data_IF_026504788198
#
_entry.id   IF_026504788198
#
_cell.length_a   1.000
_cell.length_b   1.000
_cell.length_c   1.000
_cell.angle_alpha   90.00
_cell.angle_beta   90.00
_cell.angle_gamma   90.00
#
_symmetry.space_group_name_H-M   'P 1'
#
loop_
_entity.id
_entity.type
_entity.pdbx_description
1 polymer ?
#
# COMPACT_ATOMS: atom_id res chain seq x y z
N UNK A 1 -9.18 0.22 -21.59
CA UNK A 1 -8.40 -0.74 -20.74
C UNK A 1 -9.27 -0.61 -19.36
N UNK A 2 -10.09 -1.77 -18.96
CA UNK A 2 -11.13 -1.84 -17.77
C UNK A 2 -10.39 -2.79 -16.61
N UNK A 3 -10.15 -2.37 -15.58
CA UNK A 3 -9.41 -2.21 -14.07
C UNK A 3 -10.47 -2.40 -13.34
N UNK A 4 -10.90 -4.18 -12.76
CA UNK A 4 -11.50 -4.50 -11.95
C UNK A 4 -10.89 -4.54 -9.96
N UNK A 5 -11.85 -4.39 -9.38
CA UNK A 5 -11.39 -4.21 -8.29
C UNK A 5 -11.79 -5.54 -7.19
N UNK A 6 -11.45 -6.24 -6.63
CA UNK A 6 -12.43 -6.96 -6.14
C UNK A 6 -11.36 -8.07 -4.61
N UNK A 7 -11.56 -8.52 -3.48
CA UNK A 7 -10.60 -9.16 -2.74
C UNK A 7 -10.05 -10.35 -3.04
N UNK A 8 -9.09 -9.95 -2.96
CA UNK A 8 -8.22 -11.52 -3.66
C UNK A 8 -8.58 -12.94 -2.44
N UNK A 9 -9.26 -13.93 -3.34
CA UNK A 9 -9.39 -15.33 -2.94
C UNK A 9 -8.42 -16.38 -3.67
N UNK A 10 -9.07 -16.62 -4.84
CA UNK A 10 -7.76 -17.53 -5.38
C UNK A 10 -6.09 -17.44 -5.16
N UNK A 11 -5.79 -18.59 -5.45
CA UNK A 11 -4.37 -19.60 -5.25
C UNK A 11 -3.95 -18.17 -6.20
N UNK A 12 -3.78 -18.44 -7.60
CA UNK A 12 -3.68 -17.86 -8.70
C UNK A 12 -3.89 -16.11 -8.40
N UNK A 13 -4.65 -15.43 -7.75
CA UNK A 13 -4.94 -14.06 -7.32
C UNK A 13 -3.88 -13.72 -5.88
N UNK A 14 -3.58 -14.51 -5.23
CA UNK A 14 -2.45 -14.51 -4.35
C UNK A 14 -1.45 -14.75 -4.87
N UNK A 15 -0.60 -15.89 -5.75
CA UNK A 15 0.74 -15.16 -6.58
C UNK A 15 0.49 -14.46 -7.46
N UNK A 16 -0.31 -14.09 -7.97
CA UNK A 16 -0.47 -12.71 -8.44
C UNK A 16 0.30 -11.66 -7.61
N UNK A 17 -0.66 -11.29 -7.02
CA UNK A 17 -0.01 -10.24 -5.75
C UNK A 17 1.14 -10.20 -5.67
N UNK A 18 1.53 -11.73 -4.77
CA UNK A 18 3.22 -11.67 -4.62
C UNK A 18 3.80 -11.46 -5.54
N UNK A 19 3.90 -11.46 -6.84
CA UNK A 19 4.81 -10.65 -7.81
C UNK A 19 4.88 -9.32 -8.10
N UNK A 20 3.28 -8.62 -7.93
CA UNK A 20 3.64 -7.25 -8.20
C UNK A 20 3.95 -7.33 -6.70
N UNK A 21 3.45 -7.27 -5.60
CA UNK A 21 4.21 -6.84 -4.34
C UNK A 21 6.01 -6.90 -4.41
N UNK A 22 6.65 -7.80 -4.97
CA UNK A 22 8.05 -8.40 -5.57
C UNK A 22 8.70 -7.46 -6.15
N UNK A 23 7.51 -7.01 -6.97
CA UNK A 23 8.80 -6.56 -8.55
C UNK A 23 7.91 -4.69 -7.92
N UNK A 24 7.05 -4.22 -7.53
CA UNK A 24 6.82 -2.93 -6.92
C UNK A 24 7.48 -2.16 -6.34
N UNK A 25 7.63 -3.11 -4.99
CA UNK A 25 9.10 -2.45 -4.16
C UNK A 25 10.43 -1.98 -4.88
N UNK A 26 10.88 -3.02 -5.92
CA UNK A 26 12.02 -2.71 -6.81
C UNK A 26 11.34 -1.44 -7.43
N UNK A 27 10.28 -1.39 -7.94
CA UNK A 27 10.35 -0.31 -8.92
C UNK A 27 9.80 0.90 -7.91
N UNK A 28 9.43 1.25 -6.90
CA UNK A 28 9.41 2.14 -5.80
C UNK A 28 10.50 2.96 -4.91
N UNK A 29 11.14 1.75 -4.55
CA UNK A 29 12.89 1.21 -3.89
C UNK A 29 14.02 1.80 -4.57
N UNK A 30 14.01 1.57 -5.94
CA UNK A 30 15.40 1.02 -6.33
C UNK A 30 15.99 2.81 -6.06
N UNK A 31 16.28 3.59 -6.03
CA UNK A 31 16.87 4.84 -5.87
C UNK A 31 16.60 5.21 -4.39
N UNK A 32 16.12 4.39 -3.94
CA UNK A 32 15.72 4.87 -2.13
C UNK A 32 16.37 3.90 -1.54
N UNK A 33 16.14 2.79 -1.18
CA UNK A 33 16.85 1.93 -0.49
C UNK A 33 18.29 1.21 -1.10
N UNK A 34 19.56 0.13 -0.16
CA UNK A 34 20.63 -0.13 -0.75
C UNK A 34 19.89 -1.15 -1.65
N UNK A 35 20.61 -1.35 -2.54
CA UNK A 35 20.50 -2.59 -3.46
C UNK A 35 20.33 -3.64 -2.81
N UNK A 36 21.38 -4.00 -1.69
CA UNK A 36 21.61 -5.31 -0.86
C UNK A 36 20.26 -5.66 -0.05
N UNK A 37 20.16 -5.08 0.26
CA UNK A 37 18.41 -4.69 1.69
C UNK A 37 17.25 -5.12 0.35
N UNK A 38 17.03 -4.69 -0.79
CA UNK A 38 16.18 -4.77 -1.98
C UNK A 38 16.44 -6.03 -1.89
N UNK A 39 17.57 -6.84 -2.33
CA UNK A 39 17.61 -8.36 -2.96
C UNK A 39 17.00 -9.50 -1.53
N UNK A 40 17.24 -8.71 -0.47
CA UNK A 40 16.88 -9.56 0.74
C UNK A 40 15.19 -9.65 0.31
N UNK A 41 14.59 -9.47 -0.14
CA UNK A 41 13.12 -8.99 -0.18
C UNK A 41 13.03 -10.20 -1.44
N UNK A 42 13.02 -10.98 -1.68
CA UNK A 42 12.73 -12.46 -2.23
C UNK A 42 11.25 -12.83 -2.96
N UNK A 43 10.47 -13.17 -4.01
CA UNK A 43 9.79 -13.38 -4.23
C UNK A 43 9.01 -14.27 -3.57
N UNK A 44 10.03 -15.45 -2.82
CA UNK A 44 9.08 -16.23 -1.74
C UNK A 44 8.99 -15.84 -0.57
N UNK A 45 9.78 -14.75 -0.01
CA UNK A 45 9.48 -13.84 0.89
C UNK A 45 7.77 -13.39 1.16
N UNK A 46 7.66 -12.48 -0.44
CA UNK A 46 6.41 -11.81 -1.20
C UNK A 46 5.39 -13.34 -0.70
N UNK A 47 5.31 -14.10 -1.51
CA UNK A 47 4.46 -15.17 -1.17
C UNK A 47 4.26 -15.83 0.44
N UNK A 48 5.00 -15.66 0.91
CA UNK A 48 5.17 -16.51 2.42
C UNK A 48 4.30 -15.24 3.17
N UNK A 49 4.46 -14.03 2.65
CA UNK A 49 3.54 -12.92 3.56
C UNK A 49 2.23 -12.85 3.19
N UNK A 50 2.21 -13.33 1.63
CA UNK A 50 0.56 -13.45 1.04
C UNK A 50 -0.39 -14.25 1.19
N UNK A 51 0.56 -15.41 1.89
CA UNK A 51 -0.04 -16.48 2.53
C UNK A 51 -0.62 -16.70 3.82
N UNK A 52 0.35 -15.69 4.75
CA UNK A 52 0.53 -15.76 5.46
C UNK A 52 -1.12 -14.43 6.67
N UNK A 53 -0.88 -13.11 5.80
CA UNK A 53 -2.10 -12.27 5.85
C UNK A 53 -2.96 -12.53 4.44
N UNK A 54 -3.99 -12.78 3.92
CA UNK A 54 -4.31 -13.33 3.24
C UNK A 54 -5.62 -12.41 3.04
N UNK A 55 -6.36 -11.90 4.15
CA UNK A 55 -7.63 -11.24 4.48
C UNK A 55 -7.06 -9.52 4.34
N UNK A 56 -8.31 -9.18 4.06
CA UNK A 56 -8.44 -7.59 3.85
C UNK A 56 -7.29 -6.95 3.04
N UNK A 57 -7.19 -8.20 1.62
CA UNK A 57 -6.30 -7.59 0.62
C UNK A 57 -7.33 -7.15 -0.48
N UNK A 58 -7.41 -5.95 -1.19
CA UNK A 58 -7.85 -6.01 -2.41
C UNK A 58 -7.20 -5.98 -3.48
N UNK A 59 -7.18 -6.00 -4.85
CA UNK A 59 -6.38 -6.72 -6.06
C UNK A 59 -7.04 -5.77 -6.89
N UNK A 60 -6.07 -5.24 -8.05
CA UNK A 60 -6.68 -4.54 -9.46
C UNK A 60 -6.11 -5.68 -10.47
N UNK A 61 -7.13 -5.78 -10.80
CA UNK A 61 -6.91 -6.49 -12.14
C UNK A 61 -6.96 -5.95 -13.50
N UNK A 62 -6.01 -6.33 -14.95
CA UNK A 62 -5.99 -5.99 -15.77
C UNK A 62 -6.59 -7.34 -16.67
N UNK A 63 -8.14 -7.75 -17.33
CA UNK A 63 -8.21 -9.09 -17.38
C UNK A 63 -8.15 -9.97 -16.26
N UNK A 64 -6.87 -10.81 -16.58
CA UNK A 64 -7.09 -12.13 -15.37
C UNK A 64 -5.20 -11.61 -14.17
N UNK A 65 -4.45 -10.64 -14.82
CA UNK A 65 -3.29 -10.21 -14.70
C UNK A 65 -3.74 -9.06 -13.15
N UNK A 66 -3.08 -9.67 -12.28
CA UNK A 66 -3.06 -8.84 -10.94
C UNK A 66 -1.98 -7.73 -11.65
N UNK A 67 -1.94 -6.50 -11.28
CA UNK A 67 -1.49 -5.30 -11.55
C UNK A 67 -1.36 -3.82 -10.42
N UNK A 68 -1.42 -3.85 -9.24
CA UNK A 68 -2.02 -3.53 -7.91
C UNK A 68 -2.86 -4.38 -6.70
N UNK A 69 -2.33 -3.76 -5.58
CA UNK A 69 -2.82 -4.27 -4.69
C UNK A 69 -3.05 -3.15 -3.69
N UNK A 70 -4.03 -3.75 -2.53
CA UNK A 70 -3.57 -2.39 -1.69
C UNK A 70 -4.38 -3.08 -0.02
N UNK A 71 -3.54 -3.51 0.66
CA UNK A 71 -3.61 -4.11 2.47
C UNK A 71 -4.27 -3.08 3.39
N UNK A 72 -4.99 -3.24 4.20
CA UNK A 72 -6.04 -2.50 4.87
C UNK A 72 -6.14 -3.14 6.20
N UNK A 73 -6.84 -2.62 6.93
CA UNK A 73 -7.27 -2.88 8.61
C UNK A 73 -7.08 -1.63 9.79
N UNK A 74 -7.38 -2.87 11.24
CA UNK A 74 -6.93 -1.66 12.24
C UNK A 74 -6.25 -1.32 12.11
N UNK A 75 -6.18 0.00 13.10
CA UNK A 75 -4.71 0.64 12.94
C UNK A 75 -3.94 -0.24 14.13
N UNK A 76 -2.62 -0.10 13.82
CA UNK A 76 -2.00 -1.37 14.52
C UNK A 76 -1.61 -1.18 16.12
N UNK A 77 -1.68 0.30 16.50
CA UNK A 77 -1.97 0.97 18.03
C UNK A 77 -3.17 0.77 18.63
N UNK A 78 -3.51 -0.16 19.07
CA UNK A 78 -4.82 -0.04 19.80
C UNK A 78 -5.14 1.01 21.12
N UNK A 79 -4.67 2.19 21.28
CA UNK A 79 -4.78 3.56 21.90
C UNK A 79 -5.19 4.42 21.06
N UNK A 80 -5.57 3.74 19.75
CA UNK A 80 -6.13 4.82 19.15
C UNK A 80 -7.48 3.93 17.78
N UNK A 81 -8.48 4.52 18.36
CA UNK A 81 -9.18 4.08 17.13
C UNK A 81 -9.48 4.48 15.42
N UNK A 82 -9.01 3.68 14.56
CA UNK A 82 -8.64 4.34 13.40
C UNK A 82 -8.36 3.02 12.43
N UNK A 83 -8.79 3.21 10.86
CA UNK A 83 -8.23 2.26 10.02
C UNK A 83 -7.04 2.43 9.78
N UNK A 84 -6.34 1.61 9.06
CA UNK A 84 -4.83 1.37 8.54
C UNK A 84 -4.88 1.16 7.03
N UNK A 85 -4.56 1.94 6.37
CA UNK A 85 -3.74 1.30 4.94
C UNK A 85 -1.94 0.90 5.47
N UNK A 86 -1.43 -0.29 4.78
CA UNK A 86 -0.67 -0.83 5.01
C UNK A 86 0.46 -0.84 4.01
N UNK A 87 -0.09 -1.12 3.30
CA UNK A 87 0.52 -1.31 1.89
C UNK A 87 -0.40 -0.71 -0.08
N UNK A 88 0.22 -0.02 -0.30
CA UNK A 88 -0.70 0.00 -1.68
C UNK A 88 0.55 0.48 -2.94
N UNK A 89 0.48 -0.86 -3.85
CA UNK A 89 1.18 -0.62 -4.40
C UNK A 89 0.88 -0.62 -6.07
N UNK A 90 1.10 -0.07 -6.82
CA UNK A 90 0.83 -0.31 -8.47
C UNK A 90 1.99 -0.70 -9.14
N UNK A 91 1.93 -1.78 -10.11
CA UNK A 91 2.73 -1.58 -11.08
C UNK A 91 3.29 -0.38 -12.19
N UNK A 92 4.51 -0.53 -12.53
CA UNK A 92 4.95 1.34 -13.01
C UNK A 92 4.30 1.15 -14.30
N UNK A 93 4.08 0.27 -15.12
CA UNK A 93 3.42 0.45 -16.26
C UNK A 93 2.05 1.18 -16.26
N UNK A 94 1.21 0.68 -15.67
CA UNK A 94 -0.32 1.43 -14.76
C UNK A 94 -0.42 2.31 -14.21
N UNK A 95 1.26 3.26 -14.03
CA UNK A 95 0.87 4.70 -13.48
C UNK A 95 0.31 5.83 -14.27
N UNK A 96 -0.56 6.43 -13.52
CA UNK A 96 -1.31 7.31 -14.25
C UNK A 96 -2.56 7.29 -14.58
N UNK A 97 -2.95 6.13 -14.94
CA UNK A 97 -3.89 5.09 -15.06
C UNK A 97 -5.32 4.94 -14.20
N UNK A 98 -4.92 5.61 -13.37
CA UNK A 98 -6.19 5.31 -11.79
C UNK A 98 -6.87 4.61 -11.66
N UNK A 99 -5.23 3.39 -11.22
CA UNK A 99 -5.35 2.40 -10.41
C UNK A 99 -5.17 2.58 -9.06
N UNK A 100 -4.24 3.06 -8.50
CA UNK A 100 -3.99 3.58 -7.41
C UNK A 100 -5.40 4.01 -6.79
N UNK A 101 -6.04 4.80 -7.57
CA UNK A 101 -7.30 5.89 -6.96
C UNK A 101 -8.37 4.81 -7.05
N UNK A 102 -8.64 3.91 -7.90
CA UNK A 102 -9.82 2.96 -7.42
C UNK A 102 -9.37 2.09 -6.31
N UNK A 103 -8.03 1.57 -6.23
CA UNK A 103 -7.63 0.89 -5.22
C UNK A 103 -7.75 1.88 -3.71
N UNK A 104 -7.45 2.98 -3.54
CA UNK A 104 -8.10 3.46 -2.17
C UNK A 104 -9.17 4.07 -2.11
N UNK A 105 -10.18 3.87 -3.44
CA UNK A 105 -11.43 4.32 -3.05
C UNK A 105 -11.88 2.99 -2.49
N UNK A 106 -11.77 2.39 -3.03
CA UNK A 106 -12.40 0.27 -2.77
C UNK A 106 -11.88 0.40 -0.82
N UNK A 107 -10.80 0.53 -0.56
CA UNK A 107 -9.97 0.45 0.96
C UNK A 107 -11.40 1.24 1.46
N UNK A 108 -11.22 2.84 1.55
CA UNK A 108 -12.23 4.02 1.90
C UNK A 108 -13.09 3.10 2.26
N UNK A 109 -13.95 2.24 1.08
CA UNK A 109 -15.24 2.08 1.38
C UNK A 109 -15.09 0.79 2.17
N UNK A 110 -14.18 -0.10 2.23
CA UNK A 110 -13.67 -1.07 3.22
C UNK A 110 -13.82 -0.48 4.76
N UNK A 111 -13.24 0.36 5.04
CA UNK A 111 -13.18 1.41 5.97
C UNK A 111 -14.19 2.06 6.61
N UNK A 112 -15.53 2.15 6.23
CA UNK A 112 -16.45 3.19 5.85
C UNK A 112 -16.33 3.48 7.43
N UNK A 113 -16.31 2.28 8.26
CA UNK A 113 -16.63 2.52 9.64
C UNK A 113 -16.02 3.25 10.67
N UNK A 114 -14.83 3.82 10.25
CA UNK A 114 -13.46 4.67 10.63
C UNK A 114 -13.73 5.78 10.79
N UNK A 115 -13.86 7.26 11.45
CA UNK A 115 -13.18 8.09 11.18
C UNK A 115 -12.12 8.31 10.56
N UNK A 116 -11.12 7.96 10.69
CA UNK A 116 -9.62 8.17 10.58
C UNK A 116 -8.88 6.93 9.72
N UNK A 117 -8.50 7.26 9.08
CA UNK A 117 -7.03 6.18 7.84
C UNK A 117 -5.95 6.66 8.45
N UNK A 118 -5.08 6.01 8.50
CA UNK A 118 -4.14 6.18 8.76
C UNK A 118 -2.70 5.10 7.99
N UNK A 119 -1.67 5.98 7.38
CA UNK A 119 -0.48 5.47 6.81
C UNK A 119 0.95 5.71 6.86
N UNK A 120 1.38 4.81 7.12
CA UNK A 120 3.27 5.04 6.97
C UNK A 120 3.80 5.45 5.36
N UNK A 121 4.75 6.24 5.39
CA UNK A 121 5.24 6.63 4.27
C UNK A 121 6.56 6.76 4.64
N UNK A 122 7.69 6.26 4.01
CA UNK A 122 8.74 6.63 3.60
C UNK A 122 8.85 8.16 3.12
N UNK A 123 9.74 8.95 3.91
CA UNK A 123 9.91 10.61 3.17
C UNK A 123 10.76 10.62 2.25
N UNK A 124 11.68 9.95 1.63
CA UNK A 124 12.23 10.20 0.33
C UNK A 124 11.13 8.96 -0.61
N UNK A 125 10.15 8.69 -0.52
CA UNK A 125 9.01 8.61 -1.53
C UNK A 125 8.08 9.51 -2.05
N UNK A 126 8.70 10.09 -2.20
CA UNK A 126 7.73 11.53 -3.13
C UNK A 126 6.82 11.58 -3.57
N UNK A 127 6.19 10.53 -5.00
CA UNK A 127 5.83 10.26 -5.66
C UNK A 127 4.21 9.46 -4.82
N UNK A 128 4.75 8.90 -4.05
CA UNK A 128 3.17 8.11 -3.21
C UNK A 128 2.62 9.40 -1.98
N UNK A 129 3.96 10.21 -1.41
CA UNK A 129 3.44 11.40 -0.71
C UNK A 129 2.26 12.07 -1.88
N UNK A 130 2.91 12.37 -2.88
CA UNK A 130 1.82 12.91 -3.47
C UNK A 130 0.67 12.62 -3.47
N UNK A 131 0.56 11.11 -4.13
CA UNK A 131 -0.37 10.72 -4.36
C UNK A 131 -1.26 10.66 -3.24
N UNK A 132 -1.15 10.57 -1.88
CA UNK A 132 -1.83 9.92 -0.83
C UNK A 132 -2.10 11.97 -0.35
N UNK A 133 -1.74 12.66 -0.84
CA UNK A 133 -1.96 14.00 -0.54
C UNK A 133 -2.87 14.40 -1.37
N UNK A 134 -2.97 14.18 -2.42
CA UNK A 134 -3.94 13.79 -3.45
C UNK A 134 -5.54 13.43 -3.25
N UNK A 135 -4.73 12.49 -2.79
CA UNK A 135 -6.60 11.31 -1.76
C UNK A 135 -7.29 12.04 -0.47
N UNK A 136 -6.44 13.22 0.02
CA UNK A 136 -6.63 13.85 1.07
C UNK A 136 -5.89 13.29 2.45
N UNK A 137 -5.20 12.61 2.49
CA UNK A 137 -3.97 12.72 3.34
C UNK A 137 -3.46 13.64 3.58
N UNK A 138 -2.88 14.00 4.85
CA UNK A 138 -1.86 15.00 5.41
C UNK A 138 -1.01 14.75 6.42
N UNK A 139 0.04 15.31 6.71
CA UNK A 139 0.96 14.69 7.64
C UNK A 139 0.31 15.41 8.93
N UNK A 140 0.75 14.39 10.06
CA UNK A 140 0.13 14.47 11.48
C UNK A 140 1.34 14.93 12.47
N UNK A 141 2.54 15.12 11.67
CA UNK A 141 3.51 15.52 12.83
C UNK A 141 4.55 14.16 13.04
N UNK A 142 3.84 13.06 13.33
CA UNK A 142 4.28 11.78 13.87
C UNK A 142 6.05 11.25 12.71
N UNK A 143 6.83 10.67 13.60
CA UNK A 143 7.88 10.20 12.94
C UNK A 143 8.64 9.16 13.13
N UNK A 144 9.38 8.44 12.52
CA UNK A 144 10.10 7.38 12.94
C UNK A 144 10.63 6.63 12.50
N UNK A 145 12.22 6.58 12.49
CA UNK A 145 13.29 5.71 12.12
C UNK A 145 13.21 4.36 11.75
N UNK A 146 13.41 3.73 10.79
CA UNK A 146 13.42 2.14 10.84
C UNK A 146 14.53 2.16 9.90
N UNK A 147 15.20 0.71 10.39
CA UNK A 147 16.33 0.40 9.33
C UNK A 147 15.75 -0.76 7.78
N UNK A 148 16.09 -0.53 6.96
CA UNK A 148 15.81 -0.45 5.75
C UNK A 148 17.33 -0.97 4.52
N UNK A 149 18.25 -1.64 5.64
CA UNK A 149 19.80 -1.57 5.17
C UNK A 149 19.92 -0.33 5.29
N UNK A 150 19.57 0.76 5.47
CA UNK A 150 20.47 2.16 6.22
C UNK A 150 18.95 2.69 7.27
N UNK A 151 19.40 3.90 7.73
CA UNK A 151 18.69 4.47 8.78
C UNK A 151 17.60 5.01 7.77
N UNK A 152 16.36 4.59 7.65
CA UNK A 152 15.54 5.96 6.94
C UNK A 152 14.13 6.36 7.91
N UNK A 153 13.49 7.58 7.32
CA UNK A 153 12.37 7.97 8.21
C UNK A 153 11.11 7.69 7.24
N UNK A 154 10.37 7.30 8.40
CA UNK A 154 9.04 7.31 7.72
C UNK A 154 8.04 8.02 8.54
N UNK A 155 7.09 8.75 7.69
CA UNK A 155 6.07 9.80 8.22
C UNK A 155 4.85 9.69 7.93
N UNK A 156 4.14 10.00 9.30
CA UNK A 156 2.85 9.18 9.35
C UNK A 156 1.76 10.23 9.01
N UNK A 157 0.56 9.94 8.06
CA UNK A 157 -0.69 10.94 7.28
C UNK A 157 -1.38 9.77 7.79
N UNK A 158 -2.22 10.86 7.91
CA UNK A 158 -3.81 11.08 8.21
C UNK A 158 -5.14 11.16 7.44
N UNK A 159 -5.96 10.91 7.36
CA UNK A 159 -7.14 11.17 6.21
C UNK A 159 -8.04 11.09 7.01
N UNK A 160 -8.64 12.63 7.45
CA UNK A 160 -10.26 12.34 8.40
C UNK A 160 -11.82 12.65 7.37
N UNK A 161 -12.30 12.14 7.62
CA UNK A 161 -13.98 12.44 7.29
C UNK A 161 -14.20 13.40 7.52
N UNK A 162 -14.37 13.88 8.91
CA UNK A 162 -14.99 15.13 9.11
C UNK A 162 -13.84 16.19 8.59
N UNK A 163 -13.10 16.76 7.80
CA UNK A 163 -12.35 17.92 7.46
C UNK A 163 -12.40 17.78 5.89
N UNK A 164 -13.34 17.01 5.94
CA UNK A 164 -14.04 17.36 3.81
C UNK A 164 -15.71 17.79 3.63
N UNK A 165 -15.93 17.91 5.12
CA UNK A 165 -17.71 18.36 4.74
C UNK A 165 -17.36 19.63 4.65
#
# INVERSE_FOLDING_TARGET
MVITIKAMETAEEIEGKSRVHWRTWREAYDEILPAEFQEQMTLDKCRLYSQKYPENTLIALDDAKVVGFVSYGDFRDPARIAGEIFALYVLKDYYGKGVGQQLMQAAFAALDGYQEIILWVLEDNKRAIAFYEKMGFVFDGEEKVIDLGKAVKEKRMIYSKNSNS
#
